data_IF_550250556564
#
_entry.id   IF_550250556564
#
_cell.length_a   1.000
_cell.length_b   1.000
_cell.length_c   1.000
_cell.angle_alpha   90.00
_cell.angle_beta   90.00
_cell.angle_gamma   90.00
#
_symmetry.space_group_name_H-M   'P 1'
#
loop_
_entity.id
_entity.type
_entity.pdbx_description
1 polymer ?
2 polymer ?
3 polymer ?
4 non-polymer ?
5 water ?
#
loop_
_entity_poly.entity_id
_entity_poly.type
_entity_poly.pdbx_seq_one_letter_code
_entity_poly.pdbx_strand_id
1 'polydeoxyribonucleotide' '(DT)(DT)(DG)(DA)(DC)(DC)(DC)(DT)(DA)(DA)(DC)(DG)(DT)(DT)(DG)(DC)(DG)(DT)(DG)(DA)(DT)(DT)(DG)(DT)(DT)(DT)' ?
2 'polydeoxyribonucleotide' '(DA)(DA)(DA)(DA)(DC)(DA)(DA)(DT)(DC)(DA)(DC)(DG)(DC)(DA)(DA)(DC)(DG)(DT)(DT)(DA)(DG)(DG)(DG)(DT)(DC)(DA)' ?
#
# COMPACT_ATOMS: atom_id res chain seq x y z
N UNK C 1 16.29 -32.78 11.91
CA UNK C 1 14.87 -33.23 11.70
C UNK C 1 13.91 -32.06 11.80
N UNK C 2 13.84 -31.44 12.97
CA UNK C 2 12.96 -30.29 13.19
C UNK C 2 13.72 -28.99 13.40
N UNK C 3 13.06 -27.87 13.16
CA UNK C 3 13.69 -26.57 13.31
C UNK C 3 12.82 -25.62 14.12
N UNK C 4 13.46 -24.72 14.84
CA UNK C 4 12.70 -23.74 15.60
C UNK C 4 12.93 -22.35 15.01
N UNK C 5 11.99 -21.45 15.27
CA UNK C 5 12.03 -20.10 14.73
C UNK C 5 13.38 -19.55 14.33
N UNK C 6 14.26 -19.30 15.29
CA UNK C 6 15.58 -18.74 14.98
C UNK C 6 16.14 -19.32 13.69
N UNK C 7 16.17 -20.65 13.62
CA UNK C 7 16.69 -21.36 12.46
C UNK C 7 15.85 -21.18 11.21
N UNK C 8 14.54 -21.34 11.34
CA UNK C 8 13.65 -21.19 10.20
C UNK C 8 13.78 -19.78 9.66
N UNK C 9 13.83 -18.82 10.56
CA UNK C 9 13.97 -17.44 10.14
C UNK C 9 15.26 -17.28 9.33
N UNK C 10 16.35 -17.84 9.85
CA UNK C 10 17.65 -17.76 9.18
C UNK C 10 17.68 -18.44 7.80
N UNK C 11 17.15 -19.64 7.72
CA UNK C 11 17.10 -20.38 6.47
C UNK C 11 16.24 -19.67 5.40
N UNK C 12 15.13 -19.09 5.81
CA UNK C 12 14.21 -18.45 4.86
C UNK C 12 14.32 -16.94 4.67
N UNK C 13 15.04 -16.26 5.54
CA UNK C 13 15.15 -14.82 5.39
C UNK C 13 13.99 -14.00 5.97
N UNK C 14 12.97 -14.64 6.49
CA UNK C 14 11.86 -13.88 7.08
C UNK C 14 12.12 -13.79 8.57
N UNK C 15 11.42 -12.88 9.24
CA UNK C 15 11.58 -12.68 10.68
C UNK C 15 10.81 -13.69 11.51
N UNK C 16 11.22 -13.85 12.75
CA UNK C 16 10.50 -14.75 13.65
C UNK C 16 9.08 -14.24 13.79
N UNK C 17 8.93 -12.91 13.93
CA UNK C 17 7.61 -12.32 14.04
C UNK C 17 6.73 -12.79 12.89
N UNK C 18 7.37 -12.96 11.73
CA UNK C 18 6.64 -13.38 10.56
C UNK C 18 6.12 -14.78 10.73
N UNK C 19 6.97 -15.66 11.23
CA UNK C 19 6.58 -17.05 11.43
C UNK C 19 5.39 -17.08 12.37
N UNK C 20 5.43 -16.24 13.41
CA UNK C 20 4.32 -16.20 14.37
C UNK C 20 3.04 -15.79 13.66
N UNK C 21 3.12 -14.64 12.99
CA UNK C 21 1.99 -14.11 12.27
C UNK C 21 1.41 -15.15 11.32
N UNK C 22 2.28 -15.82 10.55
CA UNK C 22 1.79 -16.82 9.62
C UNK C 22 1.18 -17.96 10.38
N UNK C 23 1.61 -18.12 11.62
CA UNK C 23 1.06 -19.18 12.46
C UNK C 23 -0.34 -18.77 12.94
N UNK C 24 -0.45 -17.55 13.46
CA UNK C 24 -1.73 -17.00 13.95
C UNK C 24 -2.82 -16.99 12.88
N UNK C 25 -2.40 -16.72 11.64
CA UNK C 25 -3.30 -16.65 10.50
C UNK C 25 -3.68 -18.02 9.95
N UNK C 26 -2.93 -19.05 10.33
CA UNK C 26 -3.20 -20.40 9.87
C UNK C 26 -2.63 -20.56 8.45
N UNK C 27 -1.77 -19.62 8.07
CA UNK C 27 -1.12 -19.65 6.76
C UNK C 27 -0.04 -20.75 6.79
N UNK C 28 0.76 -20.74 7.85
CA UNK C 28 1.81 -21.71 8.06
C UNK C 28 1.82 -22.14 9.52
N UNK C 29 1.26 -23.32 9.79
CA UNK C 29 1.22 -23.85 11.15
C UNK C 29 2.34 -24.86 11.32
N UNK C 30 3.17 -24.70 12.35
CA UNK C 30 4.29 -25.59 12.64
C UNK C 30 3.81 -27.03 12.65
N UNK C 31 4.71 -27.96 12.39
CA UNK C 31 4.33 -29.37 12.37
C UNK C 31 4.22 -29.91 13.79
N UNK C 32 4.88 -29.26 14.74
CA UNK C 32 4.85 -29.72 16.13
C UNK C 32 5.13 -28.61 17.13
N UNK C 33 4.91 -28.93 18.41
CA UNK C 33 5.14 -27.98 19.50
C UNK C 33 5.78 -28.73 20.67
N UNK C 34 6.70 -28.08 21.36
CA UNK C 34 7.33 -28.73 22.50
C UNK C 34 6.39 -28.54 23.68
N UNK C 35 6.61 -29.35 24.71
CA UNK C 35 5.79 -29.30 25.92
C UNK C 35 5.76 -27.87 26.45
N UNK C 36 6.82 -27.11 26.13
CA UNK C 36 6.94 -25.74 26.56
C UNK C 36 6.33 -24.78 25.56
N UNK C 37 5.74 -25.31 24.50
CA UNK C 37 5.10 -24.46 23.51
C UNK C 37 5.92 -24.02 22.32
N UNK C 38 7.23 -24.29 22.35
CA UNK C 38 8.13 -23.94 21.24
C UNK C 38 7.66 -24.52 19.90
N UNK C 39 7.64 -23.67 18.87
CA UNK C 39 7.24 -24.11 17.53
C UNK C 39 8.33 -24.95 16.85
N UNK C 40 7.97 -26.11 16.33
CA UNK C 40 8.94 -26.98 15.63
C UNK C 40 8.53 -27.22 14.19
N UNK C 41 9.35 -26.73 13.26
CA UNK C 41 9.06 -26.86 11.84
C UNK C 41 9.77 -28.01 11.17
N UNK C 42 9.04 -28.68 10.28
CA UNK C 42 9.55 -29.82 9.52
C UNK C 42 10.02 -29.38 8.14
N UNK C 43 10.73 -30.25 7.43
CA UNK C 43 11.20 -29.90 6.09
C UNK C 43 10.01 -29.55 5.20
N UNK C 44 8.89 -30.24 5.40
CA UNK C 44 7.70 -29.94 4.62
C UNK C 44 7.28 -28.50 4.91
N UNK C 45 7.29 -28.12 6.19
CA UNK C 45 6.91 -26.76 6.55
C UNK C 45 7.81 -25.77 5.81
N UNK C 46 9.06 -26.15 5.57
CA UNK C 46 10.00 -25.28 4.88
C UNK C 46 9.65 -25.14 3.38
N UNK C 47 9.19 -26.20 2.76
CA UNK C 47 8.80 -26.11 1.36
C UNK C 47 7.61 -25.17 1.32
N UNK C 48 6.61 -25.47 2.12
CA UNK C 48 5.42 -24.64 2.20
C UNK C 48 5.84 -23.17 2.33
N UNK C 49 6.72 -22.89 3.28
CA UNK C 49 7.19 -21.54 3.49
C UNK C 49 7.83 -20.94 2.23
N UNK C 50 8.59 -21.74 1.48
CA UNK C 50 9.23 -21.24 0.26
C UNK C 50 8.20 -20.88 -0.80
N UNK C 51 7.14 -21.69 -0.88
CA UNK C 51 6.09 -21.43 -1.83
C UNK C 51 5.29 -20.21 -1.42
N UNK C 52 4.95 -20.08 -0.14
CA UNK C 52 4.18 -18.91 0.24
C UNK C 52 5.07 -17.70 -0.01
N UNK C 53 6.36 -17.88 0.19
CA UNK C 53 7.28 -16.77 0.02
C UNK C 53 7.40 -16.40 -1.47
N UNK C 54 7.33 -17.38 -2.34
CA UNK C 54 7.41 -17.11 -3.76
C UNK C 54 6.14 -16.35 -4.18
N UNK C 55 4.96 -16.87 -3.86
CA UNK C 55 3.73 -16.17 -4.22
C UNK C 55 3.74 -14.74 -3.68
N UNK C 56 4.45 -14.53 -2.59
CA UNK C 56 4.57 -13.19 -2.01
C UNK C 56 5.32 -12.26 -2.95
N UNK C 57 6.35 -12.79 -3.63
CA UNK C 57 7.16 -12.00 -4.56
C UNK C 57 6.33 -11.51 -5.76
N UNK C 58 5.36 -12.31 -6.17
CA UNK C 58 4.47 -11.98 -7.28
C UNK C 58 3.40 -10.97 -6.84
N UNK C 59 3.42 -10.59 -5.56
CA UNK C 59 2.44 -9.62 -5.08
C UNK C 59 1.12 -10.13 -4.52
N UNK C 60 0.94 -11.44 -4.38
CA UNK C 60 -0.31 -11.96 -3.81
C UNK C 60 -0.43 -11.62 -2.32
N UNK C 61 -1.63 -11.79 -1.79
CA UNK C 61 -1.89 -11.55 -0.36
C UNK C 61 -1.98 -12.88 0.37
N UNK C 62 -1.70 -12.83 1.67
CA UNK C 62 -1.71 -14.02 2.52
C UNK C 62 -2.99 -14.86 2.34
N UNK C 63 -4.12 -14.18 2.18
CA UNK C 63 -5.38 -14.89 1.98
C UNK C 63 -5.38 -15.61 0.64
N UNK C 64 -4.90 -14.94 -0.41
CA UNK C 64 -4.86 -15.56 -1.73
C UNK C 64 -3.87 -16.72 -1.71
N UNK C 65 -2.72 -16.49 -1.07
CA UNK C 65 -1.68 -17.52 -1.00
C UNK C 65 -2.23 -18.71 -0.23
N UNK C 66 -2.91 -18.41 0.88
CA UNK C 66 -3.48 -19.43 1.72
C UNK C 66 -4.44 -20.27 0.90
N UNK C 67 -5.47 -19.63 0.36
CA UNK C 67 -6.46 -20.33 -0.44
C UNK C 67 -5.88 -21.12 -1.61
N UNK C 68 -4.73 -20.70 -2.12
CA UNK C 68 -4.10 -21.41 -3.24
C UNK C 68 -3.32 -22.62 -2.76
N UNK C 69 -2.75 -22.52 -1.57
CA UNK C 69 -1.97 -23.61 -1.02
C UNK C 69 -2.88 -24.64 -0.36
N UNK C 70 -3.93 -24.17 0.29
CA UNK C 70 -4.87 -25.06 0.96
C UNK C 70 -5.81 -25.73 -0.04
N UNK C 71 -5.98 -25.10 -1.20
CA UNK C 71 -6.85 -25.65 -2.26
C UNK C 71 -6.09 -25.71 -3.57
N UNK C 72 -5.24 -26.73 -3.76
CA UNK C 72 -4.42 -26.93 -4.97
C UNK C 72 -5.23 -26.94 -6.26
N UNK C 73 -6.43 -27.52 -6.21
CA UNK C 73 -7.32 -27.59 -7.38
C UNK C 73 -7.44 -26.23 -8.09
N UNK C 74 -7.39 -25.16 -7.31
CA UNK C 74 -7.50 -23.79 -7.81
C UNK C 74 -6.53 -23.54 -8.97
N UNK C 75 -7.05 -23.40 -10.19
CA UNK C 75 -6.21 -23.15 -11.35
C UNK C 75 -5.22 -22.04 -11.12
N UNK C 76 -3.94 -22.35 -11.31
CA UNK C 76 -2.87 -21.39 -11.10
C UNK C 76 -2.58 -20.46 -12.29
N UNK C 77 -2.70 -20.99 -13.50
CA UNK C 77 -2.45 -20.20 -14.71
C UNK C 77 -3.26 -18.90 -14.70
N UNK C 78 -4.58 -19.05 -14.59
CA UNK C 78 -5.48 -17.90 -14.57
C UNK C 78 -5.13 -16.92 -13.45
N UNK C 79 -4.66 -17.44 -12.33
CA UNK C 79 -4.31 -16.62 -11.19
C UNK C 79 -3.03 -15.85 -11.50
N UNK C 80 -2.06 -16.54 -12.07
CA UNK C 80 -0.80 -15.92 -12.42
C UNK C 80 -0.97 -14.80 -13.45
N UNK C 81 -1.92 -14.98 -14.36
CA UNK C 81 -2.18 -13.97 -15.37
C UNK C 81 -2.92 -12.79 -14.79
N UNK C 82 -4.07 -13.06 -14.15
CA UNK C 82 -4.85 -12.01 -13.53
C UNK C 82 -3.94 -11.15 -12.66
N UNK C 83 -3.10 -11.82 -11.87
CA UNK C 83 -2.19 -11.12 -10.99
C UNK C 83 -1.29 -10.22 -11.83
N UNK C 84 -0.91 -10.71 -13.00
CA UNK C 84 -0.08 -9.95 -13.92
C UNK C 84 -0.86 -8.71 -14.32
N UNK C 85 -2.08 -8.92 -14.81
CA UNK C 85 -2.95 -7.83 -15.24
C UNK C 85 -3.08 -6.79 -14.14
N UNK C 86 -3.35 -7.24 -12.92
CA UNK C 86 -3.46 -6.33 -11.79
C UNK C 86 -2.17 -5.54 -11.66
N UNK C 87 -1.04 -6.26 -11.70
CA UNK C 87 0.26 -5.61 -11.60
C UNK C 87 0.42 -4.56 -12.70
N UNK C 88 0.13 -4.95 -13.93
CA UNK C 88 0.26 -4.04 -15.07
C UNK C 88 -0.51 -2.75 -14.85
N UNK C 89 -1.76 -2.86 -14.39
CA UNK C 89 -2.55 -1.66 -14.15
C UNK C 89 -1.92 -0.78 -13.08
N UNK C 90 -1.41 -1.39 -12.01
CA UNK C 90 -0.77 -0.62 -10.95
C UNK C 90 0.37 0.17 -11.56
N UNK C 91 1.06 -0.46 -12.51
CA UNK C 91 2.18 0.17 -13.19
C UNK C 91 1.67 1.35 -14.03
N UNK C 92 0.54 1.15 -14.69
CA UNK C 92 -0.05 2.17 -15.54
C UNK C 92 -0.45 3.39 -14.71
N UNK C 93 -0.94 3.15 -13.50
CA UNK C 93 -1.35 4.24 -12.62
C UNK C 93 -0.13 5.07 -12.27
N UNK C 94 0.94 4.41 -11.86
CA UNK C 94 2.17 5.11 -11.49
C UNK C 94 2.69 5.94 -12.65
N UNK C 95 2.50 5.45 -13.88
CA UNK C 95 2.97 6.21 -15.02
C UNK C 95 2.24 7.55 -15.07
N UNK C 96 0.91 7.49 -15.06
CA UNK C 96 0.09 8.70 -15.10
C UNK C 96 0.51 9.62 -13.95
N UNK C 97 0.90 9.03 -12.82
CA UNK C 97 1.32 9.83 -11.69
C UNK C 97 2.62 10.56 -12.00
N UNK C 98 3.57 9.85 -12.61
CA UNK C 98 4.86 10.45 -12.96
C UNK C 98 4.68 11.52 -14.04
N UNK C 99 3.77 11.28 -14.99
CA UNK C 99 3.51 12.29 -16.03
C UNK C 99 3.03 13.55 -15.35
N UNK C 100 2.03 13.40 -14.48
CA UNK C 100 1.46 14.53 -13.76
C UNK C 100 2.56 15.31 -13.08
N UNK C 101 3.57 14.60 -12.57
CA UNK C 101 4.68 15.29 -11.90
C UNK C 101 5.55 16.05 -12.89
N UNK C 102 5.90 15.40 -14.00
CA UNK C 102 6.72 16.02 -15.03
C UNK C 102 5.96 17.21 -15.60
N UNK C 103 4.73 16.92 -15.99
CA UNK C 103 3.82 17.91 -16.56
C UNK C 103 3.67 19.09 -15.60
N UNK C 104 4.19 18.93 -14.40
CA UNK C 104 4.11 19.95 -13.37
C UNK C 104 5.47 20.56 -13.07
N UNK C 105 6.52 19.79 -13.30
CA UNK C 105 7.88 20.26 -13.06
C UNK C 105 8.34 21.25 -14.11
N UNK C 106 7.48 21.53 -15.08
CA UNK C 106 7.83 22.47 -16.14
C UNK C 106 7.48 23.89 -15.74
N UNK C 107 8.27 24.44 -14.82
CA UNK C 107 8.08 25.80 -14.32
C UNK C 107 9.21 26.18 -13.36
N UNK C 108 10.27 26.76 -13.92
CA UNK C 108 11.45 27.17 -13.16
C UNK C 108 12.27 25.96 -12.71
N UNK C 109 12.75 25.18 -13.69
CA UNK C 109 13.55 23.98 -13.43
C UNK C 109 14.98 24.05 -13.97
N UNK D 1 -20.76 32.67 2.58
CA UNK D 1 -19.79 31.92 1.73
C UNK D 1 -19.26 30.70 2.45
N UNK D 2 -20.11 30.06 3.25
CA UNK D 2 -19.68 28.87 3.98
C UNK D 2 -20.40 27.60 3.50
N UNK D 3 -19.68 26.48 3.51
CA UNK D 3 -20.25 25.22 3.05
C UNK D 3 -20.19 24.16 4.14
N UNK D 4 -21.17 23.27 4.16
CA UNK D 4 -21.14 22.19 5.12
C UNK D 4 -20.77 20.92 4.37
N UNK D 5 -20.37 19.90 5.10
CA UNK D 5 -19.91 18.66 4.50
C UNK D 5 -20.60 18.17 3.22
N UNK D 6 -21.91 17.99 3.23
CA UNK D 6 -22.61 17.54 2.03
C UNK D 6 -22.07 18.24 0.79
N UNK D 7 -22.06 19.57 0.85
CA UNK D 7 -21.61 20.39 -0.25
C UNK D 7 -20.14 20.23 -0.59
N UNK D 8 -19.27 20.61 0.34
CA UNK D 8 -17.85 20.50 0.08
C UNK D 8 -17.52 19.11 -0.47
N UNK D 9 -18.09 18.07 0.12
CA UNK D 9 -17.81 16.73 -0.37
C UNK D 9 -18.20 16.64 -1.85
N UNK D 10 -19.44 17.03 -2.14
CA UNK D 10 -19.97 17.00 -3.50
C UNK D 10 -19.19 17.87 -4.50
N UNK D 11 -18.63 18.97 -4.02
CA UNK D 11 -17.85 19.90 -4.84
C UNK D 11 -16.44 19.39 -5.10
N UNK D 12 -15.91 18.59 -4.18
CA UNK D 12 -14.53 18.10 -4.30
C UNK D 12 -14.39 16.64 -4.71
N UNK D 13 -15.48 15.88 -4.67
CA UNK D 13 -15.39 14.50 -5.05
C UNK D 13 -15.15 13.53 -3.90
N UNK D 14 -14.60 14.01 -2.78
CA UNK D 14 -14.36 13.12 -1.64
C UNK D 14 -15.63 12.97 -0.82
N UNK D 15 -15.60 11.97 0.06
CA UNK D 15 -16.75 11.66 0.92
C UNK D 15 -16.76 12.50 2.20
N UNK D 16 -17.93 12.60 2.80
CA UNK D 16 -18.04 13.34 4.05
C UNK D 16 -17.10 12.70 5.07
N UNK D 17 -17.07 11.36 5.09
CA UNK D 17 -16.18 10.66 6.01
C UNK D 17 -14.76 11.17 5.88
N UNK D 18 -14.36 11.43 4.63
CA UNK D 18 -13.04 11.92 4.35
C UNK D 18 -12.81 13.24 5.04
N UNK D 19 -13.77 14.13 4.87
CA UNK D 19 -13.67 15.46 5.47
C UNK D 19 -13.47 15.38 6.98
N UNK D 20 -14.22 14.49 7.63
CA UNK D 20 -14.08 14.33 9.07
C UNK D 20 -12.66 13.90 9.35
N UNK D 21 -12.26 12.79 8.73
CA UNK D 21 -10.91 12.28 8.94
C UNK D 21 -9.87 13.37 8.79
N UNK D 22 -9.92 14.10 7.67
CA UNK D 22 -8.95 15.17 7.45
C UNK D 22 -9.04 16.20 8.55
N UNK D 23 -10.18 16.25 9.23
CA UNK D 23 -10.34 17.20 10.31
C UNK D 23 -9.63 16.68 11.56
N UNK D 24 -9.85 15.41 11.89
CA UNK D 24 -9.23 14.78 13.06
C UNK D 24 -7.71 14.83 12.91
N UNK D 25 -7.22 14.52 11.72
CA UNK D 25 -5.79 14.52 11.45
C UNK D 25 -5.19 15.92 11.52
N UNK D 26 -6.03 16.94 11.53
CA UNK D 26 -5.52 18.32 11.58
C UNK D 26 -4.96 18.69 10.21
N UNK D 27 -5.42 17.99 9.18
CA UNK D 27 -4.97 18.26 7.81
C UNK D 27 -5.81 19.38 7.20
N UNK D 28 -7.12 19.27 7.36
CA UNK D 28 -8.06 20.28 6.86
C UNK D 28 -9.03 20.58 8.00
N UNK D 29 -8.87 21.72 8.64
CA UNK D 29 -9.75 22.11 9.74
C UNK D 29 -10.73 23.16 9.26
N UNK D 30 -12.04 22.90 9.46
CA UNK D 30 -13.09 23.82 9.05
C UNK D 30 -12.80 25.21 9.60
N UNK D 31 -13.02 26.21 8.77
CA UNK D 31 -12.80 27.60 9.17
C UNK D 31 -13.70 27.99 10.32
N UNK D 32 -14.88 27.37 10.38
CA UNK D 32 -15.83 27.71 11.44
C UNK D 32 -16.68 26.54 11.91
N UNK D 33 -17.13 26.65 13.15
CA UNK D 33 -18.01 25.62 13.72
C UNK D 33 -19.31 26.30 14.07
N UNK D 34 -20.39 25.56 13.94
CA UNK D 34 -21.69 26.09 14.26
C UNK D 34 -21.89 25.77 15.74
N UNK D 35 -22.79 26.50 16.38
CA UNK D 35 -23.08 26.32 17.80
C UNK D 35 -23.38 24.86 18.08
N UNK D 36 -24.12 24.23 17.16
CA UNK D 36 -24.50 22.83 17.28
C UNK D 36 -23.38 21.90 16.81
N UNK D 37 -22.24 22.47 16.44
CA UNK D 37 -21.13 21.64 16.00
C UNK D 37 -20.94 21.40 14.52
N UNK D 38 -21.91 21.78 13.69
CA UNK D 38 -21.79 21.59 12.24
C UNK D 38 -20.58 22.33 11.73
N UNK D 39 -19.72 21.68 10.95
CA UNK D 39 -18.59 22.44 10.47
C UNK D 39 -18.85 23.16 9.16
N UNK D 40 -18.27 24.36 9.06
CA UNK D 40 -18.44 25.22 7.89
C UNK D 40 -17.11 25.56 7.24
N UNK D 41 -16.98 25.20 5.96
CA UNK D 41 -15.77 25.47 5.22
C UNK D 41 -15.87 26.73 4.37
N UNK D 42 -14.79 27.51 4.38
CA UNK D 42 -14.69 28.75 3.61
C UNK D 42 -14.14 28.46 2.21
N UNK D 43 -14.21 29.46 1.32
CA UNK D 43 -13.70 29.24 -0.04
C UNK D 43 -12.23 28.89 0.08
N UNK D 44 -11.56 29.48 1.07
CA UNK D 44 -10.15 29.22 1.31
C UNK D 44 -9.97 27.75 1.64
N UNK D 45 -10.81 27.21 2.53
CA UNK D 45 -10.71 25.80 2.89
C UNK D 45 -10.84 24.94 1.63
N UNK D 46 -11.63 25.39 0.66
CA UNK D 46 -11.81 24.63 -0.59
C UNK D 46 -10.52 24.61 -1.43
N UNK D 47 -9.81 25.73 -1.50
CA UNK D 47 -8.56 25.78 -2.25
C UNK D 47 -7.63 24.79 -1.57
N UNK D 48 -7.49 24.93 -0.27
CA UNK D 48 -6.65 24.04 0.53
C UNK D 48 -6.97 22.57 0.23
N UNK D 49 -8.25 22.25 0.16
CA UNK D 49 -8.67 20.89 -0.13
C UNK D 49 -8.21 20.46 -1.56
N UNK D 50 -8.18 21.40 -2.50
CA UNK D 50 -7.74 21.08 -3.86
C UNK D 50 -6.24 20.80 -3.82
N UNK D 51 -5.48 21.71 -3.22
CA UNK D 51 -4.04 21.49 -3.09
C UNK D 51 -3.88 20.08 -2.57
N UNK D 52 -4.51 19.80 -1.44
CA UNK D 52 -4.42 18.49 -0.84
C UNK D 52 -4.66 17.39 -1.88
N UNK D 53 -5.76 17.49 -2.62
CA UNK D 53 -6.05 16.47 -3.60
C UNK D 53 -4.98 16.33 -4.70
N UNK D 54 -4.28 17.42 -5.03
CA UNK D 54 -3.25 17.33 -6.04
C UNK D 54 -2.17 16.40 -5.48
N UNK D 55 -1.49 16.84 -4.43
CA UNK D 55 -0.45 16.02 -3.81
C UNK D 55 -0.92 14.59 -3.61
N UNK D 56 -2.19 14.41 -3.34
CA UNK D 56 -2.70 13.07 -3.16
C UNK D 56 -2.59 12.29 -4.47
N UNK D 57 -2.74 12.96 -5.60
CA UNK D 57 -2.64 12.31 -6.92
C UNK D 57 -1.19 11.92 -7.23
N UNK D 58 -0.26 12.79 -6.85
CA UNK D 58 1.16 12.55 -7.05
C UNK D 58 1.62 11.38 -6.18
N UNK D 59 0.78 10.95 -5.26
CA UNK D 59 1.15 9.84 -4.41
C UNK D 59 1.61 10.11 -2.99
N UNK D 60 1.73 11.38 -2.61
CA UNK D 60 2.15 11.72 -1.25
C UNK D 60 1.16 11.19 -0.21
N UNK D 61 1.62 11.02 1.02
CA UNK D 61 0.72 10.58 2.07
C UNK D 61 0.32 11.79 2.91
N UNK D 62 -0.82 11.67 3.59
CA UNK D 62 -1.38 12.76 4.40
C UNK D 62 -0.38 13.52 5.27
N UNK D 63 0.55 12.79 5.90
CA UNK D 63 1.59 13.39 6.75
C UNK D 63 2.44 14.31 5.90
N UNK D 64 2.93 13.78 4.78
CA UNK D 64 3.77 14.54 3.85
C UNK D 64 3.01 15.77 3.37
N UNK D 65 1.77 15.56 2.94
CA UNK D 65 0.94 16.65 2.43
C UNK D 65 0.72 17.69 3.52
N UNK D 66 0.44 17.21 4.73
CA UNK D 66 0.23 18.10 5.85
C UNK D 66 1.49 18.95 6.04
N UNK D 67 2.62 18.28 6.24
CA UNK D 67 3.88 18.97 6.46
C UNK D 67 4.24 19.97 5.37
N UNK D 68 3.69 19.79 4.18
CA UNK D 68 4.00 20.68 3.06
C UNK D 68 3.10 21.90 3.01
N UNK D 69 1.85 21.73 3.39
CA UNK D 69 0.92 22.85 3.39
C UNK D 69 1.07 23.71 4.63
N UNK D 70 1.53 23.10 5.71
CA UNK D 70 1.73 23.84 6.96
C UNK D 70 3.09 24.54 6.98
N UNK D 71 3.93 24.24 6.00
CA UNK D 71 5.25 24.87 5.94
C UNK D 71 5.69 25.07 4.49
N UNK D 72 5.18 26.15 3.85
CA UNK D 72 5.45 26.56 2.46
C UNK D 72 6.91 26.93 2.17
N UNK D 73 7.78 26.66 3.14
CA UNK D 73 9.19 26.98 3.00
C UNK D 73 9.91 25.73 2.49
N UNK D 74 9.26 24.59 2.68
CA UNK D 74 9.77 23.29 2.25
C UNK D 74 9.91 23.29 0.72
N UNK D 75 11.14 23.28 0.22
CA UNK D 75 11.38 23.28 -1.21
C UNK D 75 10.54 22.22 -1.90
N UNK D 76 9.54 22.67 -2.66
CA UNK D 76 8.63 21.79 -3.38
C UNK D 76 9.28 21.07 -4.56
N UNK D 77 10.21 21.73 -5.23
CA UNK D 77 10.91 21.16 -6.38
C UNK D 77 11.52 19.79 -6.08
N UNK D 78 12.40 19.75 -5.10
CA UNK D 78 13.05 18.50 -4.71
C UNK D 78 12.01 17.47 -4.28
N UNK D 79 10.95 17.94 -3.64
CA UNK D 79 9.90 17.05 -3.16
C UNK D 79 9.25 16.36 -4.36
N UNK D 80 8.91 17.14 -5.38
CA UNK D 80 8.29 16.58 -6.56
C UNK D 80 9.22 15.60 -7.29
N UNK D 81 10.52 15.83 -7.20
CA UNK D 81 11.47 14.94 -7.84
C UNK D 81 11.63 13.64 -7.04
N UNK D 82 12.03 13.78 -5.78
CA UNK D 82 12.19 12.62 -4.91
C UNK D 82 10.98 11.72 -5.00
N UNK D 83 9.81 12.35 -5.07
CA UNK D 83 8.56 11.60 -5.18
C UNK D 83 8.51 10.90 -6.52
N UNK D 84 9.01 11.57 -7.55
CA UNK D 84 9.03 11.01 -8.89
C UNK D 84 9.93 9.78 -8.84
N UNK D 85 11.12 9.95 -8.27
CA UNK D 85 12.09 8.87 -8.14
C UNK D 85 11.50 7.68 -7.41
N UNK D 86 10.80 7.95 -6.32
CA UNK D 86 10.17 6.88 -5.53
C UNK D 86 9.15 6.13 -6.36
N UNK D 87 8.38 6.88 -7.15
CA UNK D 87 7.37 6.29 -8.00
C UNK D 87 8.03 5.41 -9.05
N UNK D 88 9.19 5.84 -9.52
CA UNK D 88 9.93 5.10 -10.54
C UNK D 88 10.38 3.75 -9.98
N UNK D 89 11.03 3.76 -8.82
CA UNK D 89 11.48 2.53 -8.21
C UNK D 89 10.32 1.55 -8.05
N UNK D 90 9.15 2.06 -7.67
CA UNK D 90 7.99 1.22 -7.50
C UNK D 90 7.64 0.57 -8.82
N UNK D 91 7.74 1.34 -9.89
CA UNK D 91 7.45 0.90 -11.25
C UNK D 91 8.37 -0.30 -11.55
N UNK D 92 9.66 -0.10 -11.28
CA UNK D 92 10.69 -1.09 -11.49
C UNK D 92 10.36 -2.41 -10.76
N UNK D 93 10.03 -2.31 -9.47
CA UNK D 93 9.68 -3.49 -8.69
C UNK D 93 8.49 -4.19 -9.36
N UNK D 94 7.53 -3.40 -9.82
CA UNK D 94 6.37 -3.92 -10.50
C UNK D 94 6.85 -4.73 -11.71
N UNK D 95 7.79 -4.17 -12.44
CA UNK D 95 8.33 -4.84 -13.61
C UNK D 95 8.97 -6.18 -13.28
N UNK D 96 9.90 -6.18 -12.32
CA UNK D 96 10.56 -7.43 -11.94
C UNK D 96 9.51 -8.50 -11.60
N UNK D 97 8.46 -8.12 -10.87
CA UNK D 97 7.41 -9.06 -10.48
C UNK D 97 6.72 -9.60 -11.72
N UNK D 98 6.43 -8.72 -12.67
CA UNK D 98 5.78 -9.15 -13.91
C UNK D 98 6.72 -10.08 -14.66
N UNK D 99 8.00 -9.74 -14.71
CA UNK D 99 8.95 -10.59 -15.40
C UNK D 99 8.91 -11.98 -14.77
N UNK D 100 8.96 -12.03 -13.43
CA UNK D 100 8.94 -13.30 -12.72
C UNK D 100 7.70 -14.12 -13.00
N UNK D 101 6.55 -13.46 -13.15
CA UNK D 101 5.33 -14.18 -13.46
C UNK D 101 5.47 -14.77 -14.86
N UNK D 102 5.89 -13.94 -15.83
CA UNK D 102 6.06 -14.40 -17.20
C UNK D 102 7.06 -15.53 -17.23
N UNK D 103 8.14 -15.34 -16.49
CA UNK D 103 9.21 -16.32 -16.39
C UNK D 103 8.71 -17.62 -15.75
N UNK D 104 7.47 -17.63 -15.30
CA UNK D 104 6.89 -18.80 -14.66
C UNK D 104 5.75 -19.35 -15.48
N UNK D 105 5.16 -18.48 -16.30
CA UNK D 105 4.03 -18.85 -17.15
C UNK D 105 4.42 -19.74 -18.32
N UNK D 106 5.71 -20.08 -18.41
CA UNK D 106 6.19 -20.92 -19.49
C UNK D 106 5.79 -22.38 -19.25
N UNK D 107 4.50 -22.67 -19.42
CA UNK D 107 3.96 -24.03 -19.22
C UNK D 107 2.46 -24.09 -19.60
X LIG E 1 -1.14 -11.02 15.12
X LIG E 1 -1.15 -10.82 16.58
X LIG E 1 -2.03 -12.13 14.73
X LIG E 1 -1.59 -9.77 14.45
X LIG E 1 0.24 -11.35 14.71
X LIG F 1 -10.49 8.72 12.58
X LIG F 1 -9.34 9.55 13.01
X LIG F 1 -11.35 8.36 13.74
X LIG F 1 -11.31 9.45 11.61
X LIG F 1 -10.00 7.47 11.97
#
# INVERSE_FOLDING_TARGET
MKYQVKQVAEISGVSIRTLHHYDNIELLNPSALTDAGYRLYSDADLERLQQILFFKEIGFRLDEIKEMLDHPNFDRKAALQSQKEILMKKKQRMDEMIQTIDRTLLSVD
MKYQVKQVAEISGVSIRTLHHYDNIELLNPSALTDAGYRLYSDADLERLQQILFFKEIGFRLDEIKEMLDHPNFDRKAALQSQKEILMKKKQRMDEMIQTIDRTLLSVD
SO4 S O1 O2 O3 O4
SO4 S O1 O2 O3 O4
#
